data_IF_266438819914
#
_entry.id   IF_266438819914
#
_cell.length_a   1.000
_cell.length_b   1.000
_cell.length_c   1.000
_cell.angle_alpha   90.00
_cell.angle_beta   90.00
_cell.angle_gamma   90.00
#
_symmetry.space_group_name_H-M   'P 1'
#
loop_
_entity.id
_entity.type
_entity.pdbx_description
1 polymer ?
#
# COMPACT_ATOMS: atom_id res chain seq x y z
N UNK A 1 3.05 -5.30 -14.07
CA UNK A 1 2.74 -3.91 -13.76
C UNK A 1 3.87 -3.21 -12.50
N UNK A 2 4.73 -2.63 -12.93
CA UNK A 2 5.36 -1.63 -12.41
C UNK A 2 4.38 -0.03 -12.04
N UNK A 3 4.31 0.30 -10.57
CA UNK A 3 3.92 1.30 -10.10
C UNK A 3 4.93 2.41 -9.43
N UNK A 4 4.77 3.53 -9.70
CA UNK A 4 5.45 4.19 -8.58
C UNK A 4 4.63 5.19 -7.92
N UNK A 5 4.49 5.10 -6.56
CA UNK A 5 3.83 5.21 -5.29
C UNK A 5 4.35 6.56 -4.58
N UNK A 6 3.56 7.34 -4.52
CA UNK A 6 4.22 8.45 -3.57
C UNK A 6 3.38 8.04 -1.71
N UNK A 7 4.10 7.99 -0.67
CA UNK A 7 3.67 7.49 0.24
C UNK A 7 2.86 9.04 1.24
N UNK A 8 1.92 8.12 1.62
CA UNK A 8 1.39 9.76 2.42
C UNK A 8 1.32 9.29 3.87
N UNK A 9 0.70 8.03 4.29
CA UNK A 9 0.85 7.54 5.37
C UNK A 9 0.61 5.89 5.52
N UNK A 10 1.64 5.34 6.45
CA UNK A 10 1.32 4.07 7.43
C UNK A 10 0.13 3.90 8.29
N UNK A 11 -0.54 2.62 7.72
CA UNK A 11 -1.90 2.32 8.39
C UNK A 11 -1.59 0.75 8.79
N UNK A 12 -1.98 0.41 10.19
CA UNK A 12 -2.11 -1.11 10.55
C UNK A 12 -3.77 -0.98 10.70
N UNK A 13 -3.67 -2.47 9.75
CA UNK A 13 -5.40 -2.58 9.77
C UNK A 13 -5.33 -3.80 10.47
N UNK A 14 -6.46 -3.79 11.33
CA UNK A 14 -7.05 -5.58 12.23
C UNK A 14 -8.23 -5.87 11.83
N UNK A 15 -8.45 -7.26 12.21
CA UNK A 15 -9.53 -7.57 11.94
C UNK A 15 -9.98 -8.80 12.94
N UNK A 16 -10.85 -8.46 13.35
CA UNK A 16 -11.96 -9.75 14.34
C UNK A 16 -11.89 -11.22 14.03
N UNK A 17 -11.73 -12.10 14.89
CA UNK A 17 -11.76 -13.30 13.80
C UNK A 17 -14.27 -12.92 13.36
N UNK A 18 -14.19 -13.77 12.47
CA UNK A 18 -15.58 -13.24 12.23
C UNK A 18 -15.69 -14.90 11.16
N UNK A 19 -17.26 -15.34 11.41
CA UNK A 19 -18.31 -16.13 10.70
C UNK A 19 -16.97 -17.62 10.40
N UNK A 20 -16.40 -18.01 11.36
CA UNK A 20 -15.28 -19.10 11.14
C UNK A 20 -14.02 -18.71 10.44
N UNK A 21 -13.22 -17.57 10.15
CA UNK A 21 -12.47 -17.02 9.52
C UNK A 21 -11.64 -16.46 10.66
N UNK A 22 -10.21 -16.90 10.92
CA UNK A 22 -9.36 -16.21 12.07
C UNK A 22 -9.37 -14.80 11.53
N UNK A 23 -9.03 -13.68 12.65
CA UNK A 23 -8.70 -12.90 13.02
C UNK A 23 -7.51 -12.19 11.64
N UNK A 24 -6.86 -11.50 11.73
CA UNK A 24 -5.57 -11.02 10.99
C UNK A 24 -5.12 -9.70 11.38
N UNK A 25 -4.24 -9.09 10.72
CA UNK A 25 -3.91 -7.47 10.78
C UNK A 25 -3.34 -7.15 9.21
N UNK A 26 -2.97 -6.45 8.80
CA UNK A 26 -1.67 -5.79 7.39
C UNK A 26 -1.58 -4.14 8.09
N UNK A 27 -0.61 -4.24 6.78
CA UNK A 27 0.39 -3.18 7.49
C UNK A 27 0.45 -2.02 6.05
N UNK A 28 -0.49 -1.22 6.04
CA UNK A 28 -0.49 -1.01 5.16
C UNK A 28 0.14 0.40 4.48
N UNK A 29 0.36 1.04 3.06
CA UNK A 29 0.68 2.22 3.23
C UNK A 29 -0.33 2.95 2.21
N UNK A 30 -0.91 3.86 2.75
CA UNK A 30 -1.52 4.85 1.79
C UNK A 30 -1.03 6.20 1.20
N UNK A 31 -1.12 5.81 -0.45
CA UNK A 31 -0.49 6.15 -1.50
C UNK A 31 -0.88 6.86 -2.21
N UNK A 32 -0.49 7.23 -3.64
CA UNK A 32 -0.75 8.32 -4.36
C UNK A 32 0.20 7.54 -5.79
N UNK A 33 -0.73 7.48 -6.49
CA UNK A 33 -0.55 6.83 -7.72
C UNK A 33 0.15 7.96 -8.47
N UNK A 34 1.67 8.21 -9.13
CA UNK A 34 2.41 9.22 -9.34
C UNK A 34 2.75 8.19 -10.79
N UNK A 35 2.28 7.41 -11.42
CA UNK A 35 3.03 6.85 -12.77
C UNK A 35 2.58 7.71 -13.97
N UNK A 36 1.43 8.01 -13.44
CA UNK A 36 0.58 9.62 -14.40
C UNK A 36 0.24 10.85 -13.87
N UNK A 37 1.13 11.87 -13.63
CA UNK A 37 0.80 12.78 -12.92
C UNK A 37 -0.22 13.57 -13.74
N UNK A 38 -0.19 13.90 -14.95
CA UNK A 38 -1.32 14.48 -15.42
C UNK A 38 -2.72 14.54 -15.05
N UNK A 39 -2.95 12.90 -14.96
CA UNK A 39 -4.35 12.58 -14.48
C UNK A 39 -4.49 12.45 -12.95
N UNK A 40 -3.53 12.83 -12.25
CA UNK A 40 -3.94 12.23 -10.64
C UNK A 40 -4.67 13.27 -10.08
N UNK A 41 -5.42 12.76 -9.25
CA UNK A 41 -6.24 13.27 -8.61
C UNK A 41 -6.21 12.56 -6.99
N UNK A 42 -6.66 13.38 -6.40
CA UNK A 42 -5.83 13.35 -4.44
C UNK A 42 -6.94 12.28 -3.60
N UNK A 43 -8.70 12.54 -4.44
CA UNK A 43 -9.39 11.28 -4.05
C UNK A 43 -9.07 9.37 -4.69
N UNK A 44 -7.98 9.52 -5.45
CA UNK A 44 -7.88 8.23 -6.02
C UNK A 44 -6.59 7.70 -5.63
N UNK A 45 -6.46 7.60 -4.21
CA UNK A 45 -5.16 7.40 -3.32
C UNK A 45 -5.53 5.69 -3.08
N UNK A 46 -4.71 5.08 -3.11
CA UNK A 46 -4.50 3.34 -2.80
C UNK A 46 -3.70 2.93 -1.87
N UNK A 47 -4.26 1.69 -1.30
CA UNK A 47 -3.41 0.87 -0.39
C UNK A 47 -2.21 0.06 -1.10
N UNK A 48 -0.92 -0.07 -0.83
CA UNK A 48 -0.11 -0.71 -1.30
C UNK A 48 0.13 -1.87 0.41
N UNK A 49 -0.16 -3.36 0.23
CA UNK A 49 0.05 -3.89 1.22
C UNK A 49 1.48 -4.74 1.42
N UNK A 50 2.11 -4.36 2.88
CA UNK A 50 3.68 -4.35 2.61
C UNK A 50 3.33 -6.28 3.00
N UNK A 51 4.54 -6.69 2.55
CA UNK A 51 4.75 -8.28 3.24
C UNK A 51 6.07 -8.21 4.49
N UNK A 52 5.40 -8.94 5.08
CA UNK A 52 6.44 -9.68 6.30
C UNK A 52 8.00 -8.85 6.42
N UNK A 53 8.68 -9.73 5.01
CA UNK A 53 10.13 -9.07 5.25
C UNK A 53 10.50 -7.98 4.79
N UNK A 54 9.30 -7.16 3.97
CA UNK A 54 9.59 -5.57 3.53
C UNK A 54 9.13 -5.05 4.50
N UNK A 55 8.48 -5.03 5.39
CA UNK A 55 8.08 -4.20 6.73
C UNK A 55 8.99 -3.58 7.34
N UNK A 56 10.19 -4.44 7.80
CA UNK A 56 11.38 -3.90 8.95
C UNK A 56 12.15 -2.89 8.08
N UNK A 57 11.71 -2.77 6.56
CA UNK A 57 12.75 -1.60 5.64
C UNK A 57 11.71 -0.04 5.38
N UNK A 58 10.52 -0.62 5.57
CA UNK A 58 10.53 0.55 4.93
C UNK A 58 8.86 1.10 6.28
N UNK A 59 8.80 0.80 6.73
CA UNK A 59 7.34 0.85 8.21
C UNK A 59 8.41 2.17 8.91
N UNK A 60 7.66 2.90 9.28
CA UNK A 60 8.37 3.76 10.31
C UNK A 60 9.25 4.93 9.47
N UNK A 61 9.36 4.78 8.56
CA UNK A 61 9.99 5.88 7.68
C UNK A 61 10.07 6.35 6.18
N UNK A 62 8.63 5.42 5.28
CA UNK A 62 8.55 5.65 4.16
C UNK A 62 7.87 6.84 4.42
N UNK A 63 7.16 7.28 5.11
CA UNK A 63 6.40 8.27 5.11
C UNK A 63 6.74 9.63 4.26
N UNK A 64 5.89 10.63 3.36
CA UNK A 64 6.85 11.69 2.14
C UNK A 64 7.92 10.95 1.41
N UNK A 65 8.18 9.11 1.18
CA UNK A 65 8.94 9.43 -0.03
C UNK A 65 7.94 8.56 -0.70
N UNK A 66 8.93 8.25 -2.00
CA UNK A 66 8.52 7.48 -3.48
C UNK A 66 8.94 6.24 -3.41
N UNK A 67 8.44 4.95 -3.78
CA UNK A 67 8.74 3.99 -3.62
C UNK A 67 8.37 3.56 -4.99
N UNK A 68 8.87 2.05 -5.96
CA UNK A 68 8.16 1.76 -6.99
C UNK A 68 7.84 0.48 -6.30
N UNK A 69 6.71 -0.07 -6.74
CA UNK A 69 6.04 -1.78 -6.53
C UNK A 69 6.23 -2.27 -8.16
N UNK A 70 6.23 -3.84 -7.84
CA UNK A 70 5.59 -4.41 -8.76
C UNK A 70 4.35 -5.26 -8.30
N UNK A 71 3.22 -4.86 -9.59
CA UNK A 71 1.76 -4.99 -8.95
C UNK A 71 1.34 -6.77 -9.23
N UNK A 72 1.66 -7.63 -8.36
CA UNK A 72 0.70 -8.59 -8.91
C UNK A 72 -0.89 -8.77 -8.49
N UNK A 73 -1.18 -8.20 -7.79
CA UNK A 73 -2.82 -7.94 -8.03
C UNK A 73 -3.71 -7.16 -7.66
N UNK A 74 -4.71 -6.39 -8.01
CA UNK A 74 -5.33 -5.41 -7.40
C UNK A 74 -6.27 -5.91 -7.00
N UNK A 75 -6.88 -5.72 -5.34
CA UNK A 75 -7.76 -5.65 -4.87
C UNK A 75 -9.17 -4.74 -4.72
N UNK A 76 -10.25 -4.51 -4.80
CA UNK A 76 -10.83 -3.70 -4.87
C UNK A 76 -12.39 -3.35 -3.55
N UNK A 77 -12.34 -2.53 -2.89
CA UNK A 77 -13.61 -2.79 -1.86
C UNK A 77 -13.12 -2.69 -0.02
N UNK A 78 -12.20 -2.96 -0.34
CA UNK A 78 -11.51 -4.24 1.24
C UNK A 78 -11.17 -3.05 2.42
N UNK A 79 -10.66 -1.56 1.76
CA UNK A 79 -9.85 -0.52 2.39
C UNK A 79 -11.18 0.33 2.16
N UNK A 80 -12.58 1.06 2.80
CA UNK A 80 -13.42 2.22 2.45
C UNK A 80 -13.40 2.86 0.79
N UNK A 81 -13.30 1.56 0.44
CA UNK A 81 -13.60 1.74 -1.49
C UNK A 81 -12.23 1.71 -1.92
N UNK A 82 -11.29 2.22 -1.34
CA UNK A 82 -10.15 2.11 -2.53
C UNK A 82 -9.60 0.71 -1.94
N UNK A 83 -8.68 1.12 -3.55
CA UNK A 83 -7.70 -0.27 -4.28
C UNK A 83 -6.07 -0.54 -2.86
N UNK A 84 -6.12 -2.09 -2.88
CA UNK A 84 -5.69 -2.40 -2.16
C UNK A 84 -4.22 -3.45 -3.43
N UNK A 85 -3.16 -2.80 -3.38
CA UNK A 85 -2.02 -3.32 -4.10
C UNK A 85 -1.37 -4.61 -3.38
N UNK A 86 -1.45 -5.71 -4.32
CA UNK A 86 -0.16 -6.56 -3.56
C UNK A 86 0.78 -6.57 -4.79
N UNK A 87 1.94 -7.40 -3.83
CA UNK A 87 3.15 -7.30 -5.05
C UNK A 87 3.96 -7.47 -4.39
N UNK A 88 5.53 -7.01 -4.67
CA UNK A 88 6.76 -6.69 -4.03
C UNK A 88 6.88 -5.05 -4.57
N UNK A 89 7.62 -4.72 -3.14
CA UNK A 89 8.66 -3.46 -3.40
C UNK A 89 10.02 -3.77 -4.44
N UNK A 90 10.18 -2.88 -5.31
CA UNK A 90 10.74 -2.74 -5.84
C UNK A 90 12.38 -1.86 -5.65
N UNK A 91 11.96 -0.82 -5.51
CA UNK A 91 13.38 0.30 -4.64
C UNK A 91 12.07 0.67 -3.83
N UNK A 92 13.35 0.85 -2.61
CA UNK A 92 12.72 1.34 -1.53
C UNK A 92 12.92 2.45 -1.49
N UNK A 93 12.57 3.27 -0.41
CA UNK A 93 12.11 4.76 -0.29
C UNK A 93 13.75 5.17 0.34
N UNK A 94 14.15 6.04 -0.44
CA UNK A 94 15.71 6.92 -0.32
C UNK A 94 15.03 7.95 0.52
N UNK A 95 15.73 8.37 1.22
CA UNK A 95 15.41 10.13 2.30
C UNK A 95 16.38 10.51 1.85
#
# INVERSE_FOLDING_TARGET
MIMTLTVFKEVHNTWPPKNGKPGGEAYDLLCMDMSNPAEHRMEEMLYYRTKDDERPRVWGKSVGTTIQVGVAKIRHGDNGGKATLLGSIITEAKK
#
